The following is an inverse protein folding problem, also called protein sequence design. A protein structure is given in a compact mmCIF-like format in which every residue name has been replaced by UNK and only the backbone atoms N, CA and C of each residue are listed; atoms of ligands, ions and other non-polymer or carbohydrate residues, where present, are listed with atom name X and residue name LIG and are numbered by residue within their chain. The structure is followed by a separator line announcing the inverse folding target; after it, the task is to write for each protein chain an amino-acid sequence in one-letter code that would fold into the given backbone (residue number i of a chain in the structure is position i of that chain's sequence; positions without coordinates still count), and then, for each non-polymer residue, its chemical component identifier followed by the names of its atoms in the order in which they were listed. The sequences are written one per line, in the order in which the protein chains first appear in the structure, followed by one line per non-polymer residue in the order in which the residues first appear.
data_IF_945553182011
#
_entry.id   IF_945553182011
#
_cell.length_a   1.000
_cell.length_b   1.000
_cell.length_c   1.000
_cell.angle_alpha   90.00
_cell.angle_beta   90.00
_cell.angle_gamma   90.00
#
_symmetry.space_group_name_H-M   'P 1'
#
loop_
_entity.id
_entity.type
_entity.pdbx_description
1 polymer ?
#
# COMPACT_ATOMS: atom_id res chain seq x y z
N UNK A 1 57.31 -7.66 -26.62
CA UNK A 1 56.74 -6.51 -24.93
C UNK A 1 55.64 -6.26 -24.87
N UNK A 2 54.87 -5.89 -25.90
CA UNK A 2 53.89 -5.40 -26.12
C UNK A 2 52.41 -6.27 -25.68
N UNK A 3 52.87 -7.91 -25.76
CA UNK A 3 51.28 -8.42 -25.68
C UNK A 3 51.23 -9.16 -24.05
N UNK A 4 52.65 -9.22 -23.21
CA UNK A 4 52.57 -9.39 -21.48
C UNK A 4 51.96 -8.19 -21.14
N UNK A 5 52.16 -6.46 -21.65
CA UNK A 5 51.51 -5.36 -20.11
C UNK A 5 50.39 -6.08 -21.21
N UNK A 6 49.46 -5.98 -22.09
CA UNK A 6 48.37 -6.23 -22.22
C UNK A 6 47.57 -7.52 -22.22
N UNK A 7 48.39 -8.20 -21.77
CA UNK A 7 47.43 -9.08 -21.21
C UNK A 7 47.72 -9.09 -19.38
N UNK A 8 48.33 -8.57 -19.08
CA UNK A 8 48.26 -7.88 -17.47
C UNK A 8 47.04 -7.39 -16.75
N UNK A 9 46.99 -6.35 -17.51
CA UNK A 9 46.03 -5.02 -18.01
C UNK A 9 44.55 -5.48 -17.75
N UNK A 10 44.60 -6.30 -18.93
CA UNK A 10 43.17 -7.57 -19.06
C UNK A 10 42.73 -8.29 -18.07
N UNK A 11 43.93 -9.34 -17.37
CA UNK A 11 43.73 -10.10 -15.95
C UNK A 11 43.48 -9.35 -14.84
N UNK A 12 44.24 -8.62 -14.92
CA UNK A 12 43.61 -7.22 -13.42
C UNK A 12 42.20 -6.53 -13.64
N UNK A 13 41.71 -6.25 -14.54
CA UNK A 13 40.33 -5.90 -14.90
C UNK A 13 39.50 -6.61 -15.21
N UNK A 14 39.54 -8.11 -15.39
CA UNK A 14 38.85 -8.73 -15.04
C UNK A 14 38.74 -9.26 -13.83
N UNK A 15 39.80 -9.48 -12.74
CA UNK A 15 39.94 -9.77 -11.54
C UNK A 15 39.12 -8.61 -11.04
N UNK A 16 38.99 -7.38 -10.79
CA UNK A 16 38.70 -6.26 -10.43
C UNK A 16 36.98 -6.19 -10.66
N UNK A 17 37.11 -6.61 -11.58
CA UNK A 17 35.48 -7.16 -12.17
C UNK A 17 34.83 -8.27 -12.08
N UNK A 18 35.40 -9.12 -11.02
CA UNK A 18 34.94 -10.41 -10.38
C UNK A 18 34.91 -9.67 -9.05
N UNK A 19 35.93 -9.46 -8.29
CA UNK A 19 35.98 -9.11 -6.95
C UNK A 19 34.93 -7.95 -6.49
N UNK A 20 34.72 -6.89 -7.52
CA UNK A 20 33.84 -6.19 -7.30
C UNK A 20 32.19 -6.54 -6.92
N UNK A 21 31.43 -7.37 -7.72
CA UNK A 21 30.29 -7.77 -7.06
C UNK A 21 29.74 -8.23 -5.47
N UNK A 22 31.46 -9.27 -5.22
CA UNK A 22 32.13 -9.82 -4.26
C UNK A 22 32.12 -8.78 -3.10
N UNK A 23 32.96 -7.49 -3.47
CA UNK A 23 32.46 -6.87 -2.57
C UNK A 23 31.84 -5.99 -2.00
N UNK A 24 30.80 -5.87 -2.81
CA UNK A 24 29.42 -4.84 -2.86
C UNK A 24 28.81 -5.83 -2.02
N UNK A 25 28.31 -7.18 -2.47
CA UNK A 25 27.57 -8.22 -1.25
C UNK A 25 27.80 -8.39 0.55
N UNK A 26 29.46 -7.92 0.38
CA UNK A 26 29.84 -7.81 1.58
C UNK A 26 29.84 -6.80 2.49
N UNK A 27 29.06 -5.37 1.45
CA UNK A 27 28.27 -4.28 1.96
C UNK A 27 26.95 -4.53 1.80
N UNK A 28 25.96 -5.47 1.27
CA UNK A 28 24.77 -5.83 0.74
C UNK A 28 24.28 -6.09 2.32
N UNK A 29 23.09 -5.49 3.01
CA UNK A 29 22.24 -6.04 3.62
C UNK A 29 21.24 -6.89 3.22
N UNK A 30 21.06 -8.12 3.14
CA UNK A 30 19.59 -8.65 2.69
C UNK A 30 19.03 -8.33 4.47
N UNK A 31 17.68 -7.74 4.01
CA UNK A 31 16.48 -7.93 5.26
C UNK A 31 15.42 -8.51 4.67
N UNK A 32 15.75 -10.04 5.36
CA UNK A 32 14.55 -11.04 5.18
C UNK A 32 13.31 -9.93 5.44
N UNK A 33 12.35 -9.74 4.58
CA UNK A 33 10.98 -9.16 4.91
C UNK A 33 9.91 -9.52 4.55
N UNK A 34 9.08 -10.57 5.32
CA UNK A 34 7.99 -10.85 4.77
C UNK A 34 6.38 -10.38 4.58
N UNK A 35 5.69 -10.36 4.54
CA UNK A 35 4.45 -9.36 4.47
C UNK A 35 3.61 -10.31 3.86
N UNK A 36 1.94 -9.87 4.57
CA UNK A 36 0.78 -10.33 3.98
C UNK A 36 -0.37 -9.30 3.67
N UNK A 37 -1.02 -9.02 2.33
CA UNK A 37 -2.10 -7.96 2.28
C UNK A 37 -3.72 -9.12 2.73
N UNK A 38 -4.08 -8.90 3.88
CA UNK A 38 -5.42 -9.46 3.96
C UNK A 38 -6.62 -8.61 4.10
N UNK A 39 -7.24 -7.94 3.28
CA UNK A 39 -8.72 -7.74 3.31
C UNK A 39 -9.83 -7.90 3.71
N UNK A 40 -10.03 -8.96 3.16
CA UNK A 40 -11.03 -10.00 3.20
C UNK A 40 -11.58 -10.27 4.97
N UNK A 41 -11.60 -9.44 5.36
CA UNK A 41 -12.02 -9.57 7.11
C UNK A 41 -11.21 -10.69 7.65
N UNK A 42 -9.87 -10.32 7.99
CA UNK A 42 -9.47 -11.42 8.91
C UNK A 42 -9.97 -11.90 10.31
N UNK A 43 -10.20 -12.64 10.66
CA UNK A 43 -9.66 -13.25 12.52
C UNK A 43 -8.44 -12.68 13.13
N UNK A 44 -8.62 -11.70 13.62
CA UNK A 44 -7.19 -11.39 14.28
C UNK A 44 -6.31 -12.81 14.78
N UNK A 45 -6.80 -13.75 15.14
CA UNK A 45 -6.58 -14.66 15.65
C UNK A 45 -5.50 -15.71 14.54
N UNK A 46 -6.53 -15.58 13.28
CA UNK A 46 -5.66 -16.16 12.45
C UNK A 46 -4.04 -15.26 11.63
N UNK A 47 -4.13 -14.36 12.11
CA UNK A 47 -3.06 -13.39 11.88
C UNK A 47 -1.94 -13.60 13.01
N UNK A 48 -2.17 -13.82 14.19
CA UNK A 48 -1.29 -14.12 15.41
C UNK A 48 -0.65 -15.46 14.49
N UNK A 49 -1.37 -16.42 13.86
CA UNK A 49 0.05 -17.66 13.29
C UNK A 49 0.47 -17.38 11.96
N UNK A 50 0.15 -16.23 11.56
CA UNK A 50 0.89 -15.91 10.54
C UNK A 50 2.39 -15.69 10.83
N UNK A 51 3.49 -16.19 10.29
CA UNK A 51 5.08 -15.28 10.37
C UNK A 51 5.48 -14.02 9.85
N UNK A 52 5.00 -13.72 9.31
CA UNK A 52 5.22 -12.62 8.90
C UNK A 52 5.19 -11.59 9.78
N UNK A 53 6.05 -10.58 9.98
CA UNK A 53 6.05 -9.67 10.67
C UNK A 53 5.23 -8.09 10.70
N UNK A 54 5.47 -7.98 8.87
CA UNK A 54 4.61 -7.11 8.50
C UNK A 54 3.43 -7.45 7.94
N UNK A 55 2.15 -7.02 8.34
CA UNK A 55 0.65 -7.35 7.96
C UNK A 55 -0.08 -6.34 7.68
N UNK A 56 -0.71 -6.05 6.37
CA UNK A 56 -1.69 -5.54 6.15
C UNK A 56 -3.18 -5.77 5.74
N UNK A 57 -3.95 -4.95 6.80
CA UNK A 57 -5.24 -5.57 6.74
C UNK A 57 -6.34 -4.16 6.62
N UNK A 58 -7.35 -4.58 6.36
CA UNK A 58 -8.32 -3.54 6.27
C UNK A 58 -8.18 -2.55 7.64
N UNK A 59 -8.83 -1.57 8.04
CA UNK A 59 -9.06 -0.98 9.31
C UNK A 59 -10.28 -1.19 9.97
N UNK A 60 -11.02 -2.33 9.33
CA UNK A 60 -12.08 -3.23 9.91
C UNK A 60 -12.42 -4.36 9.03
N UNK A 61 -12.55 -5.70 10.88
CA UNK A 61 -13.14 -7.05 10.15
C UNK A 61 -14.38 -6.96 8.84
N UNK A 62 -15.01 -5.91 8.69
CA UNK A 62 -15.89 -6.20 7.16
C UNK A 62 -15.69 -4.95 6.04
N UNK A 63 -15.11 -4.15 5.89
CA UNK A 63 -14.64 -2.69 5.74
C UNK A 63 -15.56 -1.98 6.40
N UNK A 64 -16.40 -2.31 7.25
CA UNK A 64 -17.77 -1.39 7.89
C UNK A 64 -17.01 -0.40 9.27
N UNK A 65 -17.94 0.74 9.49
CA UNK A 65 -17.14 1.53 11.15
C UNK A 65 -17.87 0.59 11.63
N UNK A 66 -18.74 -0.52 11.29
CA UNK A 66 -19.08 -1.44 12.93
C UNK A 66 -18.63 -2.38 13.64
N UNK A 67 -17.78 -2.76 12.22
CA UNK A 67 -16.54 -3.81 12.87
C UNK A 67 -15.31 -3.15 12.65
N UNK A 68 -14.92 -1.72 12.74
CA UNK A 68 -13.81 -1.10 12.89
C UNK A 68 -12.68 -1.90 13.75
N UNK A 69 -11.42 -2.02 14.09
CA UNK A 69 -10.88 -2.58 15.02
C UNK A 69 -10.73 -1.19 15.84
N UNK A 70 -10.46 -1.78 17.13
CA UNK A 70 -10.41 -0.71 18.43
C UNK A 70 -9.01 -0.89 18.25
N UNK A 71 -8.52 -0.19 19.29
CA UNK A 71 -6.76 0.00 19.77
C UNK A 71 -6.29 -1.47 20.49
N UNK A 72 -7.55 -1.79 21.39
CA UNK A 72 -6.83 -3.05 22.00
C UNK A 72 -6.78 -4.07 21.10
N UNK A 73 -7.33 -4.30 20.03
CA UNK A 73 -7.21 -5.28 18.77
C UNK A 73 -6.34 -5.16 17.71
N UNK A 74 -5.55 -3.90 17.74
CA UNK A 74 -4.17 -4.02 16.81
C UNK A 74 -2.69 -4.17 18.01
N UNK A 75 -3.28 -3.56 19.18
CA UNK A 75 -2.37 -3.41 20.90
C UNK A 75 -2.33 -5.42 20.79
N UNK A 76 -3.36 -5.48 20.56
CA UNK A 76 -2.69 -7.62 20.18
C UNK A 76 -2.05 -8.15 19.36
N UNK A 77 -2.46 -7.51 18.28
CA UNK A 77 -1.58 -8.22 16.96
C UNK A 77 -0.15 -7.55 17.04
N UNK A 78 0.44 -6.35 17.55
CA UNK A 78 1.26 -5.58 17.87
C UNK A 78 2.39 -6.22 19.44
N UNK A 79 1.60 -6.76 20.04
CA UNK A 79 2.48 -7.77 20.96
C UNK A 79 3.13 -9.02 20.80
N UNK A 80 2.68 -9.06 19.42
CA UNK A 80 3.63 -10.14 19.17
C UNK A 80 4.93 -9.78 18.26
N UNK A 81 5.26 -8.79 18.15
CA UNK A 81 6.00 -7.80 17.33
C UNK A 81 5.67 -7.58 15.85
N UNK A 82 4.32 -7.56 15.76
CA UNK A 82 3.69 -7.14 14.17
C UNK A 82 3.89 -5.59 14.44
N UNK A 83 4.24 -4.94 13.03
CA UNK A 83 3.65 -4.09 12.10
C UNK A 83 2.55 -3.97 11.51
N UNK A 84 1.39 -3.62 11.88
CA UNK A 84 -0.06 -3.50 11.34
C UNK A 84 0.01 -2.19 10.55
N UNK A 85 -0.31 -2.34 9.49
CA UNK A 85 -0.57 -0.98 8.76
C UNK A 85 -2.29 -1.11 7.87
N UNK A 86 -3.10 -0.22 8.18
CA UNK A 86 -4.00 0.05 6.87
C UNK A 86 -4.12 -0.71 5.58
N UNK A 87 -4.71 -1.09 4.98
CA UNK A 87 -5.46 -0.46 3.87
C UNK A 87 -6.05 0.53 4.05
N UNK A 88 -6.09 1.27 2.61
CA UNK A 88 -6.41 2.42 2.32
C UNK A 88 -7.05 2.35 0.75
N UNK A 89 -7.73 2.77 0.64
CA UNK A 89 -8.51 2.97 -1.24
C UNK A 89 -8.23 4.66 -0.94
N UNK A 90 -7.42 4.70 -1.52
CA UNK A 90 -7.02 6.48 -1.79
C UNK A 90 -7.84 7.28 -3.02
N UNK A 91 -8.19 6.46 -3.72
CA UNK A 91 -9.05 7.61 -5.05
C UNK A 91 -9.97 7.17 -5.42
N UNK A 92 -10.48 5.73 -4.81
CA UNK A 92 -11.65 5.50 -5.29
C UNK A 92 -12.80 5.49 -4.11
N UNK A 93 -14.02 5.83 -4.17
CA UNK A 93 -15.32 5.55 -3.03
C UNK A 93 -15.36 4.07 -3.12
N UNK A 94 -15.84 3.40 -1.86
CA UNK A 94 -16.69 2.19 -1.79
C UNK A 94 -17.71 2.45 -0.62
N UNK A 95 -18.96 1.82 -1.20
CA UNK A 95 -19.88 1.67 -1.01
C UNK A 95 -21.14 1.47 0.75
N UNK A 96 -19.96 1.12 1.10
CA UNK A 96 -19.59 -0.31 2.57
C UNK A 96 -19.44 0.72 3.37
N UNK A 97 -18.16 1.87 3.05
CA UNK A 97 -17.49 2.51 4.04
C UNK A 97 -18.24 3.35 5.11
N UNK A 98 -18.00 3.85 5.98
CA UNK A 98 -18.60 4.94 7.11
C UNK A 98 -18.85 6.15 6.39
N UNK A 99 -18.39 6.42 5.41
CA UNK A 99 -18.37 7.82 4.59
C UNK A 99 -20.00 8.12 3.56
N UNK A 100 -20.35 6.78 3.30
CA UNK A 100 -20.79 6.48 1.91
C UNK A 100 -21.71 7.73 2.22
N UNK A 101 -22.65 7.61 2.82
CA UNK A 101 -24.34 7.76 3.23
C UNK A 101 -23.72 9.66 3.75
N UNK A 102 -22.60 10.21 4.09
CA UNK A 102 -22.73 11.67 3.89
C UNK A 102 -21.65 12.11 3.06
N UNK A 103 -21.49 11.04 2.10
CA UNK A 103 -20.73 11.74 0.45
C UNK A 103 -21.50 12.28 -0.41
N UNK A 104 -20.84 13.63 -0.81
CA UNK A 104 -21.14 14.52 -1.88
C UNK A 104 -21.62 13.85 -2.61
N UNK A 105 -22.41 13.45 -3.59
CA UNK A 105 -22.64 12.29 -4.89
C UNK A 105 -22.19 13.18 -5.56
N UNK A 106 -22.32 14.56 -5.96
CA UNK A 106 -21.65 15.47 -6.75
C UNK A 106 -20.24 15.26 -7.29
N UNK A 107 -19.80 14.68 -6.35
CA UNK A 107 -17.86 13.86 -6.46
C UNK A 107 -18.17 12.56 -6.93
N UNK A 108 -18.83 12.13 -7.19
CA UNK A 108 -18.54 10.33 -7.32
C UNK A 108 -19.51 10.36 -8.79
N UNK A 109 -18.65 9.88 -9.92
CA UNK A 109 -18.21 9.94 -11.42
C UNK A 109 -19.29 8.54 -12.06
N UNK A 110 -18.98 7.17 -11.43
CA UNK A 110 -19.57 6.24 -11.93
C UNK A 110 -18.78 4.88 -11.47
N UNK A 111 -19.95 3.96 -11.24
CA UNK A 111 -19.02 2.50 -10.54
C UNK A 111 -17.85 2.29 -11.79
N UNK A 112 -17.03 1.43 -10.76
CA UNK A 112 -15.92 1.01 -11.27
C UNK A 112 -15.59 -0.37 -12.18
N UNK A 113 -15.48 -0.32 -13.24
CA UNK A 113 -15.61 -1.99 -13.80
C UNK A 113 -14.92 -3.21 -13.21
N UNK A 114 -15.40 -4.09 -12.53
CA UNK A 114 -14.42 -4.87 -12.02
C UNK A 114 -14.57 -5.33 -10.76
N UNK A 115 -14.75 -4.15 -10.32
CA UNK A 115 -15.01 -3.74 -8.85
C UNK A 115 -16.62 -3.41 -7.91
N UNK A 116 -17.43 -4.58 -7.65
CA UNK A 116 -18.57 -3.75 -7.31
C UNK A 116 -18.59 -3.51 -6.09
N UNK A 117 -19.71 -2.35 -6.04
CA UNK A 117 -19.64 -1.39 -4.82
C UNK A 117 -18.37 -0.04 -4.72
N UNK A 118 -17.43 -0.72 -5.62
CA UNK A 118 -16.56 1.08 -5.79
C UNK A 118 -16.66 1.87 -6.69
N UNK A 119 -16.28 3.33 -6.66
CA UNK A 119 -16.90 4.19 -7.57
C UNK A 119 -15.45 5.31 -7.78
N UNK A 120 -15.39 5.60 -9.30
CA UNK A 120 -14.25 6.55 -9.33
C UNK A 120 -15.17 7.63 -8.53
N UNK A 121 -13.86 8.78 -8.39
CA UNK A 121 -14.87 9.83 -7.38
C UNK A 121 -13.91 11.03 -7.49
N UNK A 122 -13.73 12.32 -7.59
CA UNK A 122 -12.98 13.38 -8.19
C UNK A 122 -12.08 13.56 -7.05
N UNK A 123 -11.17 12.37 -7.08
CA UNK A 123 -10.22 12.43 -5.43
C UNK A 123 -9.95 13.99 -5.33
N UNK A 124 -9.22 14.80 -6.54
CA UNK A 124 -8.59 15.92 -6.48
C UNK A 124 -9.33 17.28 -5.74
N UNK A 125 -10.48 16.91 -5.14
CA UNK A 125 -11.90 17.80 -4.68
C UNK A 125 -11.21 17.87 -3.20
N UNK A 126 -11.99 18.77 -2.32
CA UNK A 126 -11.60 19.03 -0.95
C UNK A 126 -12.57 17.92 -0.09
N UNK A 127 -13.74 17.78 -0.63
CA UNK A 127 -14.53 17.32 0.27
C UNK A 127 -13.61 15.14 0.25
N UNK A 128 -13.29 15.15 -1.12
CA UNK A 128 -12.65 13.61 -0.72
C UNK A 128 -11.82 13.33 -0.04
N UNK A 129 -10.96 14.88 0.51
CA UNK A 129 -9.50 14.93 1.11
C UNK A 129 -10.20 14.85 2.93
N UNK A 130 -11.05 15.64 2.63
CA UNK A 130 -11.70 15.57 4.29
C UNK A 130 -12.01 13.81 4.75
N UNK A 131 -12.55 12.92 3.77
CA UNK A 131 -13.18 11.59 3.58
C UNK A 131 -11.77 10.48 4.39
N UNK A 132 -10.61 11.22 3.25
CA UNK A 132 -9.10 10.53 3.37
C UNK A 132 -8.52 11.16 4.59
N UNK A 133 -8.67 12.66 5.33
CA UNK A 133 -8.55 13.06 6.52
C UNK A 133 -9.42 12.18 7.85
N UNK A 134 -10.31 11.96 7.49
CA UNK A 134 -11.42 11.16 8.57
C UNK A 134 -10.86 9.66 8.58
N UNK A 135 -10.50 9.33 7.68
CA UNK A 135 -10.07 7.95 7.60
C UNK A 135 -8.42 7.24 8.48
N UNK A 136 -7.80 8.53 8.18
CA UNK A 136 -6.39 8.59 9.01
C UNK A 136 -6.62 8.76 9.76
N UNK A 137 -7.56 9.81 10.76
CA UNK A 137 -8.00 10.01 12.33
C UNK A 137 -8.62 8.80 12.70
N UNK A 138 -9.26 7.45 12.28
CA UNK A 138 -9.46 6.27 12.37
C UNK A 138 -8.54 5.49 12.63
N UNK A 139 -7.80 5.58 11.73
CA UNK A 139 -6.77 4.39 11.74
C UNK A 139 -5.64 4.42 12.86
N UNK A 140 -5.18 5.98 12.44
CA UNK A 140 -4.02 6.55 14.11
C UNK A 140 -4.68 6.02 15.22
N UNK A 141 -5.88 6.37 15.46
CA UNK A 141 -6.77 5.96 17.15
C UNK A 141 -7.01 5.02 17.47
N UNK A 142 -6.85 3.59 16.22
CA UNK A 142 -6.51 2.35 16.65
C UNK A 142 -5.57 1.98 16.98
N UNK A 143 -4.24 2.78 16.90
CA UNK A 143 -2.66 2.53 16.63
C UNK A 143 -2.42 1.27 15.85
N UNK A 144 -2.71 1.31 14.43
CA UNK A 144 -2.27 1.19 13.20
C UNK A 144 -1.06 1.30 12.98
N UNK A 145 0.29 0.81 12.50
CA UNK A 145 1.62 1.38 12.28
C UNK A 145 1.64 2.57 10.61
N UNK A 146 0.60 1.77 10.19
CA UNK A 146 0.80 3.28 8.61
C UNK A 146 -0.02 2.47 8.25
N UNK A 147 -0.30 3.10 6.55
CA UNK A 147 -1.50 2.63 5.89
C UNK A 147 -0.66 2.20 4.41
N UNK A 148 -1.36 1.50 3.58
CA UNK A 148 -0.71 0.95 2.40
C UNK A 148 -1.91 1.62 1.33
N UNK A 149 -1.56 2.29 0.73
CA UNK A 149 -2.53 3.45 -0.25
C UNK A 149 -2.89 2.48 -1.56
N UNK A 150 -3.98 2.16 -1.82
CA UNK A 150 -4.74 1.65 -3.38
C UNK A 150 -5.07 3.13 -4.25
N UNK A 151 -5.36 1.84 -5.16
CA UNK A 151 -5.59 2.77 -6.87
C UNK A 151 -4.88 4.89 -6.77
N UNK A 152 -4.17 4.45 -6.88
CA UNK A 152 -3.18 5.75 -6.66
C UNK A 152 -2.67 5.69 -7.55
N UNK A 153 -2.53 5.33 -8.83
CA UNK A 153 -2.63 5.41 -10.53
C UNK A 153 -3.97 5.60 -11.17
N UNK A 154 -5.15 5.63 -10.49
CA UNK A 154 -5.90 5.70 -11.13
C UNK A 154 -6.64 7.15 -12.27
N UNK A 155 -5.48 7.32 -12.11
CA UNK A 155 -5.83 8.49 -13.11
C UNK A 155 -4.95 8.63 -14.40
N UNK A 156 -4.58 7.23 -14.61
CA UNK A 156 -4.12 6.84 -16.07
C UNK A 156 -5.26 5.64 -16.36
N UNK A 157 -6.27 5.81 -15.47
CA UNK A 157 -7.78 4.78 -16.02
C UNK A 157 -8.39 5.94 -17.17
N UNK A 158 -8.39 5.19 -18.59
CA UNK A 158 -9.28 6.00 -19.79
C UNK A 158 -10.63 6.56 -19.11
N UNK A 159 -11.23 5.55 -18.88
CA UNK A 159 -12.39 5.80 -18.39
C UNK A 159 -12.55 7.13 -17.01
N UNK A 160 -12.01 6.69 -16.33
CA UNK A 160 -11.97 8.27 -15.67
C UNK A 160 -11.64 9.30 -16.40
N UNK A 161 -10.60 9.12 -17.21
CA UNK A 161 -10.03 10.88 -18.10
C UNK A 161 -10.99 10.87 -18.70
N UNK A 162 -11.89 10.18 -19.58
CA UNK A 162 -13.27 10.08 -20.26
C UNK A 162 -14.78 11.25 -19.45
N UNK A 163 -14.17 10.36 -17.87
CA UNK A 163 -15.90 11.26 -17.34
C UNK A 163 -15.07 12.42 -16.28
N UNK A 164 -13.66 13.01 -15.96
CA UNK A 164 -13.76 14.01 -16.21
C UNK A 164 -13.33 14.86 -16.69
N UNK A 165 -13.13 14.51 -18.15
CA UNK A 165 -12.14 15.78 -19.37
C UNK A 165 -10.71 15.80 -18.68
N UNK A 166 -10.25 15.11 -17.59
CA UNK A 166 -8.78 15.21 -17.17
C UNK A 166 -7.69 14.17 -17.59
N UNK A 167 -6.56 14.48 -19.02
CA UNK A 167 -5.80 13.79 -18.56
C UNK A 167 -4.84 13.37 -17.60
N UNK A 168 -3.44 12.19 -17.57
CA UNK A 168 -2.82 11.87 -16.78
C UNK A 168 -1.94 13.22 -16.13
N UNK A 169 -1.62 14.08 -16.75
CA UNK A 169 -0.79 15.36 -16.56
C UNK A 169 -1.55 16.38 -16.01
N UNK A 170 -3.27 16.39 -15.61
CA UNK A 170 -3.41 17.56 -14.51
C UNK A 170 -4.64 18.18 -15.16
#
# INVERSE_FOLDING_TARGET
MTNDFVSKIALTTIFLALLFPVVLSLFATEVPQDWILYTNGPKLEELMLVKSDLVVIDYSADGTDKKAFKKEDIAFLQSQGKKVFSYLNFAVAEDWRFYWNSLNKAIILAPLGGWPGEYYVKYWYSEWYDVVKQYMKRITSAGFNGVALDWINIYQHTKLQKLSGKNAEG
#
